data_IF_333727621276
#
_entry.id   IF_333727621276
#
_cell.length_a   1.000
_cell.length_b   1.000
_cell.length_c   1.000
_cell.angle_alpha   90.00
_cell.angle_beta   90.00
_cell.angle_gamma   90.00
#
_symmetry.space_group_name_H-M   'P 1'
#
loop_
_entity.id
_entity.type
_entity.pdbx_description
1 polymer ?
#
# COMPACT_ATOMS: atom_id res chain seq x y z
N UNK A 1 -3.42 -17.81 0.98
CA UNK A 1 -3.06 -18.30 0.64
C UNK A 1 -4.23 -18.66 -0.87
N UNK A 2 -5.23 -19.70 -0.83
CA UNK A 2 -5.82 -20.40 -2.04
C UNK A 2 -5.63 -18.62 -2.99
N UNK A 3 -5.87 -17.67 -3.24
CA UNK A 3 -5.91 -16.72 -3.88
C UNK A 3 -4.52 -16.55 -4.46
N UNK A 4 -3.50 -16.59 -4.11
CA UNK A 4 -1.97 -16.25 -4.11
C UNK A 4 -1.84 -17.66 -5.18
N UNK A 5 -2.40 -19.20 -4.34
CA UNK A 5 -1.92 -19.79 -5.49
C UNK A 5 -3.11 -19.76 -6.37
N UNK A 6 -4.07 -19.32 -6.78
CA UNK A 6 -4.62 -19.19 -8.10
C UNK A 6 -3.65 -17.89 -8.80
N UNK A 7 -3.55 -17.04 -8.43
CA UNK A 7 -2.67 -15.88 -8.78
C UNK A 7 -1.61 -16.44 -9.71
N UNK A 8 -0.21 -17.25 -8.66
CA UNK A 8 0.84 -17.89 -9.22
C UNK A 8 0.46 -18.81 -10.40
N UNK A 9 -0.59 -19.94 -10.28
CA UNK A 9 -1.38 -20.39 -11.61
C UNK A 9 -1.49 -19.80 -12.75
N UNK A 10 -2.09 -18.86 -12.54
CA UNK A 10 -2.30 -17.86 -13.93
C UNK A 10 -0.88 -17.31 -14.47
N UNK A 11 -0.62 -16.52 -13.86
CA UNK A 11 1.15 -16.25 -14.13
C UNK A 11 1.71 -17.39 -14.78
N UNK A 12 1.91 -18.35 -14.13
CA UNK A 12 2.48 -19.29 -14.80
C UNK A 12 2.28 -19.96 -16.53
N UNK A 13 1.05 -19.96 -16.73
CA UNK A 13 -0.42 -19.87 -17.84
C UNK A 13 0.15 -18.70 -18.61
N UNK A 14 0.03 -17.52 -18.33
CA UNK A 14 0.03 -16.53 -19.21
C UNK A 14 1.98 -16.62 -19.68
N UNK A 15 2.92 -17.10 -18.69
CA UNK A 15 4.04 -17.16 -19.27
C UNK A 15 4.49 -17.92 -20.62
N UNK A 16 4.13 -18.99 -20.13
CA UNK A 16 3.98 -20.43 -21.52
C UNK A 16 3.19 -19.33 -22.54
N UNK A 17 2.13 -19.18 -22.61
CA UNK A 17 1.36 -18.83 -23.67
C UNK A 17 2.14 -17.48 -24.47
N UNK A 18 2.69 -16.74 -23.51
CA UNK A 18 3.69 -15.52 -24.07
C UNK A 18 4.58 -16.24 -24.86
N UNK A 19 4.88 -17.15 -24.01
CA UNK A 19 6.58 -17.40 -24.88
C UNK A 19 6.13 -18.07 -26.16
N UNK A 20 5.08 -18.59 -26.55
CA UNK A 20 4.70 -19.39 -27.73
C UNK A 20 4.42 -18.25 -28.78
N UNK A 21 3.51 -17.31 -28.31
CA UNK A 21 3.07 -16.12 -29.00
C UNK A 21 3.77 -15.28 -29.09
N UNK A 22 4.25 -14.81 -28.37
CA UNK A 22 4.74 -13.37 -27.96
C UNK A 22 6.17 -13.08 -27.62
N UNK A 23 7.63 -13.63 -28.62
CA UNK A 23 8.80 -13.48 -27.44
C UNK A 23 9.22 -12.47 -27.06
N UNK A 24 8.93 -11.10 -27.69
CA UNK A 24 9.38 -9.70 -27.12
C UNK A 24 10.85 -9.94 -27.87
N UNK A 25 10.79 -10.18 -29.15
CA UNK A 25 12.19 -10.16 -29.27
C UNK A 25 13.15 -8.66 -29.08
N UNK A 26 12.06 -8.02 -29.59
CA UNK A 26 13.35 -6.82 -29.52
C UNK A 26 13.86 -6.65 -27.98
N UNK A 27 12.53 -6.71 -27.20
CA UNK A 27 12.86 -6.81 -25.60
C UNK A 27 14.06 -7.60 -25.31
N UNK A 28 13.61 -8.47 -25.77
CA UNK A 28 14.77 -10.04 -25.21
C UNK A 28 16.23 -9.98 -26.06
N UNK A 29 16.44 -9.21 -27.10
CA UNK A 29 17.74 -8.48 -27.74
C UNK A 29 18.77 -7.92 -26.87
N UNK A 30 17.71 -7.05 -25.91
CA UNK A 30 18.50 -6.09 -25.01
C UNK A 30 18.90 -6.87 -23.58
N UNK A 31 17.90 -8.33 -23.38
CA UNK A 31 18.46 -9.09 -22.13
C UNK A 31 19.25 -9.69 -22.21
N UNK A 32 20.87 -9.71 -21.31
CA UNK A 32 21.54 -10.57 -20.72
C UNK A 32 21.22 -12.12 -20.78
N UNK A 33 22.05 -12.71 -21.55
CA UNK A 33 21.64 -14.23 -21.56
C UNK A 33 20.61 -14.70 -22.72
N UNK A 34 19.98 -14.09 -22.91
CA UNK A 34 18.94 -14.42 -24.35
C UNK A 34 19.06 -14.66 -25.25
N UNK A 35 20.11 -13.90 -26.05
CA UNK A 35 20.64 -14.32 -26.92
C UNK A 35 21.66 -15.51 -27.37
N UNK A 36 22.40 -15.59 -25.91
CA UNK A 36 23.36 -16.78 -25.85
C UNK A 36 22.49 -18.57 -25.65
N UNK A 37 21.15 -17.78 -25.16
CA UNK A 37 20.21 -19.55 -24.84
C UNK A 37 19.58 -19.28 -25.85
N UNK A 38 19.47 -18.81 -26.42
CA UNK A 38 18.01 -18.61 -27.72
C UNK A 38 17.07 -18.53 -27.37
N UNK A 39 16.77 -18.19 -26.53
CA UNK A 39 15.37 -18.16 -25.46
C UNK A 39 14.82 -16.50 -25.18
N UNK A 40 13.51 -16.06 -25.69
CA UNK A 40 12.95 -14.95 -25.07
C UNK A 40 13.30 -14.79 -23.41
N UNK A 41 13.00 -13.64 -23.15
CA UNK A 41 12.66 -13.05 -21.58
C UNK A 41 12.27 -13.85 -20.67
N UNK A 42 10.65 -13.96 -20.87
CA UNK A 42 9.59 -14.47 -20.95
C UNK A 42 9.74 -16.18 -20.75
N UNK A 43 10.35 -17.01 -21.93
CA UNK A 43 10.58 -18.50 -22.04
C UNK A 43 12.36 -18.68 -21.29
N UNK A 44 12.78 -18.08 -20.51
CA UNK A 44 13.96 -18.39 -19.79
C UNK A 44 14.98 -17.84 -20.49
N UNK A 45 15.67 -16.97 -21.36
CA UNK A 45 16.52 -16.24 -21.49
C UNK A 45 17.31 -15.71 -20.80
N UNK A 46 16.16 -14.85 -19.84
CA UNK A 46 16.70 -13.82 -18.35
C UNK A 46 17.76 -14.78 -17.32
N UNK A 47 18.67 -14.39 -16.96
CA UNK A 47 19.33 -15.46 -15.50
C UNK A 47 17.96 -15.39 -14.31
N UNK A 48 17.83 -14.32 -14.17
CA UNK A 48 16.33 -13.94 -12.84
C UNK A 48 14.93 -14.19 -13.72
N UNK A 49 14.38 -15.37 -13.78
CA UNK A 49 13.01 -15.55 -14.30
C UNK A 49 12.07 -15.38 -13.22
N UNK A 50 11.28 -14.30 -12.70
CA UNK A 50 10.20 -14.14 -12.08
C UNK A 50 8.91 -13.83 -11.76
N UNK A 51 8.20 -12.95 -11.43
CA UNK A 51 7.03 -12.31 -11.59
C UNK A 51 6.83 -12.01 -10.21
N UNK A 52 5.94 -11.25 -9.99
CA UNK A 52 5.24 -10.35 -9.06
C UNK A 52 3.43 -10.11 -9.20
N UNK A 53 3.31 -9.94 -7.96
CA UNK A 53 1.65 -9.53 -8.00
C UNK A 53 1.48 -8.54 -7.06
N UNK A 54 0.52 -7.69 -7.02
CA UNK A 54 0.18 -6.56 -6.74
C UNK A 54 -1.04 -7.08 -5.40
N UNK A 55 -0.56 -6.08 -4.47
CA UNK A 55 -1.48 -6.65 -2.96
C UNK A 55 -2.17 -5.01 -2.79
N UNK A 56 -3.42 -5.21 -2.38
CA UNK A 56 -3.78 -3.93 -2.01
C UNK A 56 -4.96 -4.17 -0.63
N UNK A 57 -4.99 -3.14 0.14
CA UNK A 57 -5.83 -3.50 1.64
C UNK A 57 -4.65 -4.03 2.95
N UNK A 58 -3.60 -4.06 2.94
CA UNK A 58 -2.77 -4.71 3.84
C UNK A 58 -2.64 -3.74 4.93
N UNK A 59 -2.46 -2.26 4.69
CA UNK A 59 -3.10 -1.90 5.94
C UNK A 59 -4.42 -1.83 6.72
N UNK A 60 -5.47 -1.80 5.95
CA UNK A 60 -6.33 -1.80 6.13
C UNK A 60 -7.16 -3.01 6.93
N UNK A 61 -6.08 -4.44 6.42
CA UNK A 61 -6.58 -5.73 6.76
C UNK A 61 -5.51 -5.61 8.62
N UNK A 62 -4.81 -5.01 8.44
CA UNK A 62 -4.00 -5.02 9.80
C UNK A 62 -4.57 -4.77 11.12
N UNK A 63 -5.35 -3.38 10.12
CA UNK A 63 -6.36 -2.18 11.24
C UNK A 63 -7.58 -3.01 11.92
N UNK A 64 -8.26 -3.76 10.81
CA UNK A 64 -9.32 -4.33 10.87
C UNK A 64 -9.21 -5.81 11.78
N UNK A 65 -7.98 -6.43 11.66
CA UNK A 65 -7.93 -7.58 12.81
C UNK A 65 -7.59 -7.11 14.26
N UNK A 66 -6.59 -6.02 14.03
CA UNK A 66 -6.47 -4.79 15.56
C UNK A 66 -8.40 -4.80 16.04
N UNK A 67 -8.53 -4.63 15.46
CA UNK A 67 -9.89 -3.80 16.41
C UNK A 67 -10.89 -5.13 16.12
N UNK A 68 -10.67 -6.09 15.57
CA UNK A 68 -11.67 -7.29 15.67
C UNK A 68 -11.11 -7.96 16.62
N UNK A 69 -9.36 -8.32 17.03
CA UNK A 69 -8.96 -8.58 18.23
C UNK A 69 -9.00 -7.52 19.71
N UNK A 70 -9.17 -6.17 19.24
CA UNK A 70 -9.33 -5.63 20.65
C UNK A 70 -10.95 -5.55 20.78
N UNK A 71 -11.66 -5.14 20.32
CA UNK A 71 -12.91 -5.34 20.19
C UNK A 71 -13.82 -6.12 20.96
N UNK A 72 -13.20 -7.96 20.30
CA UNK A 72 -14.44 -9.19 20.30
C UNK A 72 -13.61 -10.16 21.27
N UNK A 73 -12.17 -9.89 21.11
CA UNK A 73 -11.60 -11.07 22.04
C UNK A 73 -10.94 -10.22 23.41
N UNK A 74 -9.96 -9.60 23.02
CA UNK A 74 -9.47 -8.12 23.97
C UNK A 74 -10.57 -8.30 25.34
N UNK A 75 -11.35 -7.46 24.81
CA UNK A 75 -12.34 -6.07 25.68
C UNK A 75 -13.76 -6.84 25.48
N UNK A 76 -13.92 -7.67 24.80
CA UNK A 76 -15.40 -8.32 24.43
C UNK A 76 -16.59 -7.31 24.53
N UNK A 77 -16.26 -6.06 23.67
CA UNK A 77 -17.04 -4.80 23.81
C UNK A 77 -18.05 -4.89 22.73
N UNK A 78 -17.67 -5.98 21.64
CA UNK A 78 -18.64 -6.40 20.85
C UNK A 78 -18.56 -7.96 20.14
N UNK A 79 -19.57 -8.33 20.55
CA UNK A 79 -19.46 -10.24 19.53
C UNK A 79 -19.04 -9.95 18.25
N UNK A 80 -18.61 -10.91 17.92
CA UNK A 80 -18.27 -11.38 16.59
C UNK A 80 -19.60 -11.19 15.41
N UNK A 81 -20.62 -11.96 15.36
CA UNK A 81 -21.80 -11.87 15.28
C UNK A 81 -22.06 -10.13 15.57
N UNK A 82 -22.39 -9.40 15.89
CA UNK A 82 -22.41 -7.96 16.31
C UNK A 82 -21.33 -7.48 15.10
N UNK A 83 -20.39 -7.75 15.06
CA UNK A 83 -18.94 -6.86 14.34
C UNK A 83 -19.45 -7.20 13.01
N UNK A 84 -19.86 -8.74 12.99
CA UNK A 84 -20.08 -8.28 11.33
C UNK A 84 -21.52 -8.02 10.70
N UNK A 85 -22.78 -7.69 11.55
CA UNK A 85 -24.19 -7.04 11.13
C UNK A 85 -23.38 -5.49 11.22
N UNK A 86 -22.48 -5.03 12.43
CA UNK A 86 -22.35 -3.61 12.02
C UNK A 86 -21.15 -3.36 10.54
N UNK A 87 -20.50 -4.46 10.23
CA UNK A 87 -19.87 -4.28 8.69
C UNK A 87 -21.11 -3.97 7.79
N UNK A 88 -21.95 -5.14 7.58
CA UNK A 88 -23.17 -5.49 6.54
C UNK A 88 -23.70 -4.28 6.95
N UNK A 89 -24.07 -3.67 7.89
CA UNK A 89 -25.25 -2.29 7.31
C UNK A 89 -24.31 -0.80 6.85
N UNK A 90 -22.92 -1.13 6.73
CA UNK A 90 -22.51 -0.40 6.44
C UNK A 90 -22.19 1.39 7.86
N UNK A 91 -22.64 0.38 8.74
CA UNK A 91 -22.62 1.08 10.13
C UNK A 91 -23.48 1.92 10.43
N UNK A 92 -24.51 2.03 9.75
CA UNK A 92 -25.77 2.80 9.50
C UNK A 92 -26.91 2.09 11.32
N UNK A 93 -26.97 3.04 11.87
CA UNK A 93 -27.77 2.57 13.27
C UNK A 93 -26.80 2.21 13.99
N UNK A 94 -25.43 2.35 13.74
CA UNK A 94 -24.42 1.35 14.60
C UNK A 94 -23.27 2.75 15.23
N UNK A 95 -23.37 3.74 15.18
CA UNK A 95 -22.51 4.74 15.20
C UNK A 95 -21.32 5.17 16.57
N UNK A 96 -22.33 4.27 17.70
CA UNK A 96 -21.50 3.55 19.00
C UNK A 96 -20.51 2.53 18.84
N UNK A 97 -20.84 1.44 17.73
CA UNK A 97 -19.76 0.42 17.68
C UNK A 97 -18.50 1.11 16.60
N UNK A 98 -19.27 2.10 15.58
CA UNK A 98 -17.88 2.57 14.52
C UNK A 98 -17.03 3.21 15.75
N UNK A 99 -17.83 4.38 16.80
CA UNK A 99 -16.85 5.22 17.03
C UNK A 99 -15.77 4.19 17.83
N UNK A 100 -16.13 2.88 18.37
CA UNK A 100 -15.53 1.77 19.08
C UNK A 100 -14.34 1.68 17.83
N UNK A 101 -14.72 1.10 16.92
CA UNK A 101 -13.84 0.23 15.74
C UNK A 101 -12.65 1.56 15.61
N UNK A 102 -13.34 3.15 15.16
CA UNK A 102 -12.04 4.35 14.91
C UNK A 102 -11.71 4.77 16.03
N UNK A 103 -11.60 4.40 17.20
CA UNK A 103 -10.71 4.49 18.38
C UNK A 103 -9.95 3.07 18.72
N UNK A 104 -10.05 2.37 17.86
CA UNK A 104 -8.97 0.63 18.17
C UNK A 104 -7.49 1.53 17.55
N UNK A 105 -6.92 0.09 18.58
CA UNK A 105 -5.35 0.86 17.60
C UNK A 105 -4.97 0.85 16.00
N UNK A 106 -4.24 1.90 15.55
CA UNK A 106 -4.19 1.98 14.33
C UNK A 106 -2.63 1.91 13.70
N UNK A 107 -2.65 1.51 12.57
CA UNK A 107 -0.81 1.45 12.30
C UNK A 107 -0.26 3.14 12.11
N UNK A 108 0.73 2.99 12.25
CA UNK A 108 1.19 4.50 11.28
C UNK A 108 1.61 5.24 12.72
N UNK A 109 1.60 4.77 13.75
CA UNK A 109 1.52 5.33 15.35
C UNK A 109 2.28 5.07 16.56
N UNK A 110 3.48 4.19 16.01
CA UNK A 110 4.84 3.20 16.75
C UNK A 110 3.58 2.76 17.91
N UNK A 111 2.96 2.09 17.44
CA UNK A 111 1.86 1.08 18.94
C UNK A 111 2.15 -0.23 18.47
N UNK A 112 2.80 -0.82 19.25
CA UNK A 112 2.78 -2.46 19.41
C UNK A 112 1.79 -3.22 18.86
N UNK A 113 0.92 -3.23 19.25
CA UNK A 113 -0.29 -3.92 19.22
C UNK A 113 -0.66 -3.94 17.68
N UNK A 114 -1.01 -3.00 16.89
CA UNK A 114 -1.43 -3.42 15.92
C UNK A 114 0.09 -3.12 14.99
N UNK A 115 1.30 -3.05 14.90
CA UNK A 115 2.11 -3.07 14.22
C UNK A 115 2.73 -4.18 13.97
N UNK A 116 2.94 -5.19 14.85
CA UNK A 116 3.12 -6.58 15.44
C UNK A 116 1.84 -7.69 13.95
N UNK A 117 0.57 -7.05 14.22
CA UNK A 117 -0.37 -7.71 13.43
C UNK A 117 -0.22 -6.97 11.87
N UNK A 118 0.51 -5.93 11.42
CA UNK A 118 0.68 -5.44 10.46
C UNK A 118 1.75 -6.67 9.68
N UNK A 119 3.06 -6.50 10.83
CA UNK A 119 4.35 -7.41 10.48
C UNK A 119 3.75 -8.89 10.04
N UNK A 120 2.68 -9.50 10.57
CA UNK A 120 2.55 -11.09 10.66
C UNK A 120 1.19 -10.95 9.32
N UNK A 121 0.47 -9.88 8.77
CA UNK A 121 -0.19 -9.69 7.57
C UNK A 121 0.43 -9.91 6.25
N UNK A 122 2.15 -9.14 6.58
CA UNK A 122 3.11 -8.99 5.66
C UNK A 122 3.69 -9.79 5.01
N UNK A 123 4.39 -10.70 6.02
CA UNK A 123 5.13 -11.87 6.35
C UNK A 123 4.12 -13.09 5.85
N UNK A 124 2.97 -13.40 6.10
CA UNK A 124 2.02 -14.30 5.93
C UNK A 124 2.30 -13.83 4.17
N UNK A 125 1.70 -12.97 3.66
CA UNK A 125 1.43 -12.88 2.92
C UNK A 125 2.33 -13.03 1.83
N UNK A 126 3.81 -12.47 2.02
CA UNK A 126 4.66 -11.76 1.39
C UNK A 126 5.84 -13.25 1.09
N UNK A 127 5.94 -14.30 2.47
CA UNK A 127 6.71 -15.45 2.56
C UNK A 127 5.67 -16.43 1.58
N UNK A 128 4.11 -16.76 1.62
CA UNK A 128 3.36 -17.43 0.80
C UNK A 128 3.41 -17.60 -0.48
N UNK A 129 3.51 -16.44 -0.81
CA UNK A 129 4.15 -15.80 -2.41
C UNK A 129 5.62 -16.35 -2.75
N UNK A 130 6.54 -15.89 -2.25
CA UNK A 130 7.85 -16.42 -2.31
C UNK A 130 8.10 -18.42 -2.76
N UNK A 131 6.95 -19.05 -1.48
CA UNK A 131 6.93 -20.34 -1.90
C UNK A 131 6.29 -20.58 -3.28
N UNK A 132 5.50 -19.75 -3.84
CA UNK A 132 4.85 -20.15 -4.85
C UNK A 132 5.65 -20.47 -6.26
N UNK A 133 6.93 -19.45 -6.54
CA UNK A 133 7.76 -19.62 -7.02
C UNK A 133 8.68 -20.65 -7.49
N UNK A 134 8.96 -21.72 -6.59
CA UNK A 134 9.32 -23.12 -7.21
C UNK A 134 8.44 -24.27 -7.66
N UNK A 135 7.14 -23.89 -7.27
CA UNK A 135 6.03 -24.71 -7.58
C UNK A 135 5.19 -24.14 -8.84
N UNK A 136 5.74 -22.75 -9.48
CA UNK A 136 5.69 -22.97 -10.64
C UNK A 136 6.77 -22.37 -11.66
N UNK A 137 7.88 -22.76 -11.29
CA UNK A 137 9.04 -22.75 -11.98
C UNK A 137 9.96 -21.54 -12.23
N UNK A 138 9.26 -20.84 -11.34
CA UNK A 138 9.70 -19.60 -11.48
C UNK A 138 11.25 -19.24 -10.02
N UNK A 139 12.30 -18.34 -10.15
CA UNK A 139 13.08 -17.73 -9.40
C UNK A 139 12.88 -17.12 -8.33
N UNK A 140 11.84 -16.48 -8.40
CA UNK A 140 11.37 -15.40 -7.51
C UNK A 140 9.81 -15.31 -7.74
N UNK A 141 8.95 -15.59 -7.03
CA UNK A 141 7.42 -15.12 -7.29
C UNK A 141 7.20 -14.08 -5.78
N UNK A 142 6.95 -12.57 -6.12
CA UNK A 142 7.09 -11.28 -4.87
C UNK A 142 5.51 -10.96 -5.06
N UNK A 143 5.86 -10.29 -3.54
CA UNK A 143 4.33 -9.14 -3.48
C UNK A 143 4.93 -7.59 -4.36
N UNK A 144 4.60 -7.20 -4.76
CA UNK A 144 4.54 -5.84 -4.59
C UNK A 144 3.36 -4.60 -3.83
N UNK A 145 3.39 -3.41 -3.13
CA UNK A 145 2.70 -3.01 -2.50
C UNK A 145 2.71 -1.58 -2.81
N UNK A 146 2.51 -1.02 -4.04
CA UNK A 146 2.44 0.49 -5.00
C UNK A 146 1.06 1.33 -5.18
N UNK A 147 -0.30 0.46 -5.11
CA UNK A 147 -1.21 1.14 -5.63
C UNK A 147 -1.59 2.17 -6.08
N UNK A 148 -0.85 2.78 -6.71
CA UNK A 148 -1.08 4.04 -7.84
C UNK A 148 -1.79 4.81 -7.82
N UNK A 149 -3.44 4.86 -8.59
CA UNK A 149 -4.56 5.11 -8.12
C UNK A 149 -5.93 4.12 -7.82
N UNK A 150 -5.04 2.55 -7.77
CA UNK A 150 -5.72 1.39 -8.26
C UNK A 150 -6.69 0.94 -6.63
N UNK A 151 -5.79 2.07 -5.41
CA UNK A 151 -6.27 1.60 -3.85
C UNK A 151 -8.08 2.38 -3.74
N UNK A 152 -8.30 3.42 -4.63
CA UNK A 152 -9.14 4.09 -5.08
C UNK A 152 -10.53 3.02 -5.77
N UNK A 153 -9.76 2.53 -6.81
CA UNK A 153 -10.60 1.50 -7.36
C UNK A 153 -11.12 0.46 -6.86
N UNK A 154 -10.16 -0.53 -6.40
CA UNK A 154 -10.41 -1.83 -5.37
C UNK A 154 -11.32 -1.16 -4.12
N UNK A 155 -11.06 -0.01 -3.55
CA UNK A 155 -12.02 0.51 -2.64
C UNK A 155 -12.94 0.18 -3.11
N UNK A 156 -14.05 0.81 -4.48
CA UNK A 156 -15.10 0.52 -4.95
C UNK A 156 -15.55 -0.63 -4.74
N UNK A 157 -15.19 -1.61 -5.18
CA UNK A 157 -15.18 -2.90 -5.19
C UNK A 157 -15.19 -3.58 -3.23
N UNK A 158 -15.12 -2.69 -2.64
CA UNK A 158 -14.93 -3.77 -1.36
C UNK A 158 -15.91 -2.71 -0.07
N UNK A 159 -16.55 -3.84 0.02
CA UNK A 159 -17.95 -3.61 1.48
C UNK A 159 -17.27 -3.12 3.04
N UNK A 160 -17.89 -2.73 3.69
CA UNK A 160 -17.28 -1.60 4.79
C UNK A 160 -16.31 -2.59 5.43
N UNK A 161 -15.10 -2.01 6.40
CA UNK A 161 -14.06 -2.84 7.19
C UNK A 161 -13.92 -2.66 8.44
N UNK A 162 -13.48 -3.59 9.15
CA UNK A 162 -13.66 -3.17 10.80
C UNK A 162 -12.76 -2.35 11.22
N UNK A 163 -11.39 -1.98 10.53
CA UNK A 163 -11.00 -0.93 10.58
C UNK A 163 -11.70 0.60 10.46
N UNK A 164 -12.84 0.90 10.00
CA UNK A 164 -13.79 1.61 10.53
C UNK A 164 -13.80 2.30 8.69
N UNK A 165 -13.60 1.90 7.99
CA UNK A 165 -13.47 2.19 6.32
C UNK A 165 -14.76 1.77 5.60
N UNK A 166 -16.04 3.38 5.50
CA UNK A 166 -17.25 2.23 4.67
C UNK A 166 -17.24 1.59 3.52
N UNK A 167 -18.09 1.10 3.16
CA UNK A 167 -18.21 1.02 2.25
C UNK A 167 -18.08 1.71 0.99
N UNK A 168 -16.88 1.05 -0.22
CA UNK A 168 -16.65 1.95 -1.27
C UNK A 168 -15.40 2.98 -1.33
N UNK A 169 -15.44 2.79 0.05
CA UNK A 169 -14.30 4.13 0.21
C UNK A 169 -12.94 3.73 0.27
N UNK A 170 -11.80 4.61 -0.45
CA UNK A 170 -10.33 4.50 -0.82
C UNK A 170 -9.93 3.51 0.41
N UNK A 171 -9.00 2.20 0.03
CA UNK A 171 -8.39 0.99 0.13
C UNK A 171 -6.92 2.34 1.01
N UNK A 172 -6.26 2.01 2.05
CA UNK A 172 -4.43 2.59 2.08
C UNK A 172 -3.83 2.14 0.56
N UNK A 173 -3.62 3.54 0.67
CA UNK A 173 -2.53 3.29 -0.79
C UNK A 173 -1.29 3.23 -0.50
N UNK A 174 -0.83 2.26 -0.64
CA UNK A 174 0.85 1.33 -0.52
C UNK A 174 0.81 0.81 0.81
N UNK A 175 1.56 0.90 1.15
CA UNK A 175 2.12 0.75 3.09
C UNK A 175 1.89 1.98 3.82
N UNK A 176 1.17 2.97 3.00
CA UNK A 176 0.51 4.48 3.94
C UNK A 176 -0.68 4.21 5.04
N UNK A 177 -0.53 4.31 6.64
CA UNK A 177 -1.63 4.13 7.14
C UNK A 177 -2.90 4.87 6.64
N UNK A 178 -4.07 4.69 6.74
CA UNK A 178 -5.24 5.07 6.01
C UNK A 178 -4.98 6.50 6.80
N UNK A 179 -5.60 7.22 5.78
CA UNK A 179 -5.59 8.81 6.14
C UNK A 179 -6.51 9.40 7.61
N UNK A 180 -5.54 9.96 7.91
CA UNK A 180 -5.95 10.56 9.50
C UNK A 180 -5.73 9.67 10.86
N UNK A 181 -5.41 8.12 10.62
CA UNK A 181 -5.48 7.42 11.73
C UNK A 181 -3.82 6.94 12.16
N UNK A 182 -2.53 8.14 11.63
CA UNK A 182 -1.44 8.80 11.71
C UNK A 182 -1.32 9.80 12.89
N UNK A 183 -1.79 9.64 13.80
CA UNK A 183 -1.90 10.80 14.44
C UNK A 183 -0.18 11.17 16.08
N UNK A 184 0.59 9.67 16.09
CA UNK A 184 1.39 10.40 16.58
C UNK A 184 2.26 11.17 16.05
N UNK A 185 2.45 11.52 15.34
CA UNK A 185 3.74 11.98 14.10
C UNK A 185 4.37 11.22 13.47
N UNK A 186 5.49 12.07 12.75
CA UNK A 186 5.89 11.47 11.12
C UNK A 186 7.16 10.19 12.09
N UNK A 187 7.56 10.90 12.95
CA UNK A 187 8.36 9.46 13.53
C UNK A 187 8.20 8.78 13.76
N UNK A 188 7.00 8.63 14.39
CA UNK A 188 6.11 7.82 14.81
C UNK A 188 5.77 6.42 13.43
N UNK A 189 5.13 7.27 12.81
CA UNK A 189 4.67 6.79 11.33
C UNK A 189 5.86 5.88 10.64
N UNK A 190 6.93 6.52 10.44
CA UNK A 190 8.55 5.88 9.69
C UNK A 190 8.61 5.32 10.75
N UNK A 191 8.47 4.64 11.80
CA UNK A 191 8.73 3.20 13.12
C UNK A 191 8.10 2.58 12.22
N UNK A 192 6.70 3.25 12.47
CA UNK A 192 5.71 1.87 12.31
C UNK A 192 6.40 1.08 10.79
N UNK A 193 6.20 2.11 9.38
CA UNK A 193 6.97 1.47 8.44
C UNK A 193 8.02 0.79 8.34
N UNK A 194 8.67 0.63 9.17
CA UNK A 194 10.18 0.09 9.25
C UNK A 194 10.11 -1.31 9.97
N UNK A 195 9.06 -1.61 10.70
CA UNK A 195 9.09 -2.63 11.23
C UNK A 195 8.51 -3.61 10.03
N UNK A 196 8.31 -3.65 8.81
CA UNK A 196 8.02 -4.51 8.08
C UNK A 196 8.59 -5.18 7.07
N UNK A 197 9.35 -6.56 7.13
CA UNK A 197 10.26 -7.25 6.75
C UNK A 197 10.50 -6.84 5.43
N UNK A 198 11.57 -6.12 4.53
CA UNK A 198 11.84 -5.69 3.32
C UNK A 198 12.33 -7.48 2.41
N UNK A 199 12.49 -8.21 3.23
CA UNK A 199 13.55 -9.30 2.46
C UNK A 199 12.33 -10.07 1.74
N UNK A 200 11.46 -10.12 1.80
CA UNK A 200 10.20 -11.17 1.24
C UNK A 200 9.17 -10.86 0.02
N UNK A 201 9.70 -9.61 -0.35
CA UNK A 201 8.61 -8.17 -1.09
C UNK A 201 9.64 -7.52 -2.00
N UNK A 202 9.03 -7.41 -3.37
CA UNK A 202 9.36 -6.88 -4.60
C UNK A 202 9.96 -5.02 -4.55
N UNK A 203 8.61 -4.47 -3.13
CA UNK A 203 8.67 -3.12 -2.62
C UNK A 203 7.77 -2.78 -2.18
N UNK A 204 7.36 -2.12 -1.25
CA UNK A 204 6.16 -1.24 -0.31
C UNK A 204 6.82 -0.01 -0.44
N UNK A 205 5.82 0.75 -0.90
CA UNK A 205 5.47 2.29 -1.43
C UNK A 205 4.79 3.61 -0.30
N UNK A 206 5.29 3.85 0.05
CA UNK A 206 4.37 4.90 1.17
C UNK A 206 4.73 6.51 0.55
N UNK A 207 3.45 7.41 1.07
CA UNK A 207 3.49 8.35 0.84
C UNK A 207 3.65 9.51 2.00
N UNK A 208 4.68 10.05 2.02
CA UNK A 208 4.41 11.62 2.71
C UNK A 208 4.60 12.55 2.54
N UNK A 209 3.60 13.39 3.16
CA UNK A 209 3.07 15.38 2.58
C UNK A 209 3.90 16.10 4.10
N UNK A 210 5.01 16.46 3.74
CA UNK A 210 5.42 17.50 4.66
C UNK A 210 4.87 18.92 3.83
N UNK A 211 4.81 19.87 4.93
CA UNK A 211 4.44 21.45 4.45
C UNK A 211 5.48 22.07 4.08
N UNK A 212 5.54 23.12 3.35
CA UNK A 212 6.16 24.16 2.94
C UNK A 212 7.55 24.34 3.73
N UNK A 213 7.01 24.81 5.42
CA UNK A 213 7.49 25.17 6.76
C UNK A 213 8.67 24.15 6.76
N UNK A 214 8.31 23.15 7.24
CA UNK A 214 8.68 21.67 7.66
C UNK A 214 9.71 21.66 6.44
N UNK A 215 9.65 21.86 5.34
CA UNK A 215 10.78 21.07 4.35
C UNK A 215 11.92 22.04 3.98
N UNK A 216 11.62 23.55 4.51
CA UNK A 216 12.22 24.58 4.16
C UNK A 216 13.33 24.73 5.33
N UNK A 217 12.57 25.45 6.39
CA UNK A 217 13.16 25.39 8.05
C UNK A 217 13.69 24.86 8.36
N UNK A 218 12.95 23.22 9.06
CA UNK A 218 13.15 22.57 9.49
C UNK A 218 14.23 21.65 8.28
N UNK A 219 14.81 21.97 7.85
CA UNK A 219 15.69 20.43 6.89
C UNK A 219 16.39 19.65 7.04
N UNK A 220 16.81 20.52 8.42
CA UNK A 220 18.19 19.56 8.93
C UNK A 220 17.10 18.24 10.31
N UNK A 221 15.96 18.91 10.18
CA UNK A 221 15.17 17.90 11.28
C UNK A 221 15.07 16.85 10.31
N UNK A 222 14.11 16.93 9.34
CA UNK A 222 13.86 16.33 7.61
C UNK A 222 14.94 15.64 7.75
N UNK A 223 16.28 16.03 7.60
CA UNK A 223 17.31 15.16 7.09
C UNK A 223 17.79 14.17 8.10
N UNK A 224 17.74 14.42 9.28
CA UNK A 224 17.97 13.77 10.19
C UNK A 224 16.96 12.63 10.47
N UNK A 225 15.92 12.70 10.30
CA UNK A 225 14.53 11.78 10.39
C UNK A 225 14.65 10.78 9.19
N UNK A 226 15.08 11.32 8.16
CA UNK A 226 15.14 10.16 6.82
C UNK A 226 16.07 9.79 7.08
N UNK A 227 17.45 9.63 7.57
CA UNK A 227 18.88 9.24 7.77
C UNK A 227 18.64 8.28 8.68
N UNK A 228 18.15 8.60 9.47
CA UNK A 228 17.77 7.39 10.77
C UNK A 228 16.63 6.45 10.54
N UNK A 229 15.26 6.85 9.74
CA UNK A 229 14.78 5.98 9.04
C UNK A 229 15.54 4.85 7.96
N UNK A 230 16.08 5.53 7.09
CA UNK A 230 17.18 4.58 6.09
C UNK A 230 17.78 3.63 7.23
N UNK A 231 18.17 4.19 8.02
CA UNK A 231 19.23 3.19 9.10
C UNK A 231 18.89 1.97 9.67
N UNK A 232 17.40 2.41 10.01
CA UNK A 232 15.94 1.52 10.74
C UNK A 232 15.86 0.52 9.46
N UNK A 233 15.98 0.59 8.33
CA UNK A 233 15.85 -0.60 7.73
C UNK A 233 14.59 -0.16 6.54
N UNK A 234 14.05 1.38 6.49
CA UNK A 234 13.17 1.78 5.89
C UNK A 234 13.90 1.66 4.23
N UNK A 235 13.43 1.34 3.43
CA UNK A 235 13.37 0.92 1.92
C UNK A 235 12.93 2.09 1.01
N UNK A 236 11.90 2.60 0.99
CA UNK A 236 11.70 3.95 0.28
C UNK A 236 11.37 5.07 1.06
N UNK A 237 10.73 6.51 0.35
CA UNK A 237 9.94 7.42 1.03
C UNK A 237 9.46 8.26 -0.54
N UNK A 238 8.65 8.56 -0.61
CA UNK A 238 7.69 9.38 -1.70
C UNK A 238 7.50 10.45 -1.36
N UNK A 239 8.22 11.93 -1.21
CA UNK A 239 7.97 12.99 -0.56
C UNK A 239 6.91 13.91 -1.70
N UNK A 240 5.97 14.47 -1.05
CA UNK A 240 5.50 16.02 -1.51
C UNK A 240 5.07 16.82 -0.76
N UNK A 241 5.50 18.29 -1.28
CA UNK A 241 5.73 19.55 -0.38
C UNK A 241 4.93 20.28 -1.00
N UNK A 242 3.77 20.61 -0.37
CA UNK A 242 2.90 21.44 -0.72
C UNK A 242 2.47 22.34 0.65
N UNK A 243 1.80 23.14 0.54
CA UNK A 243 1.63 24.39 1.26
C UNK A 243 0.17 24.00 1.66
N UNK A 244 -0.53 24.48 3.51
CA UNK A 244 -1.58 23.84 3.70
C UNK A 244 -2.71 24.53 3.19
N UNK A 245 -3.84 24.12 2.46
CA UNK A 245 -4.78 24.56 1.55
C UNK A 245 -4.29 24.58 0.25
N UNK A 246 -2.83 23.97 -0.27
CA UNK A 246 -2.66 24.18 -1.30
C UNK A 246 -3.39 23.44 -2.60
N UNK A 247 -3.90 22.53 -1.82
CA UNK A 247 -4.55 21.32 -2.67
C UNK A 247 -5.92 21.53 -3.11
N UNK A 248 -6.71 22.30 -1.76
CA UNK A 248 -8.37 22.34 -1.74
C UNK A 248 -8.52 23.76 -3.08
N UNK A 249 -6.76 25.06 -2.74
CA UNK A 249 -7.44 25.86 -3.79
C UNK A 249 -7.35 25.71 -4.95
N UNK A 250 -6.10 24.26 -5.54
CA UNK A 250 -6.26 23.98 -6.47
C UNK A 250 -7.14 23.23 -6.99
N UNK A 251 -8.34 22.47 -6.45
CA UNK A 251 -9.57 21.83 -6.74
C UNK A 251 -10.73 23.00 -7.04
N UNK A 252 -10.30 24.41 -6.70
CA UNK A 252 -11.02 25.78 -7.01
C UNK A 252 -11.00 26.29 -8.07
N UNK A 253 -9.77 26.41 -8.26
CA UNK A 253 -9.14 27.03 -8.76
C UNK A 253 -7.87 26.71 -10.07
N UNK A 254 -8.39 25.71 -10.78
CA UNK A 254 -6.98 24.59 -11.06
C UNK A 254 -6.01 25.23 -12.53
N UNK A 255 -6.62 26.10 -12.67
CA UNK A 255 -6.09 27.04 -13.68
C UNK A 255 -5.10 27.82 -12.94
N UNK A 256 -5.09 28.59 -11.58
CA UNK A 256 -3.90 28.71 -11.00
C UNK A 256 -2.94 27.79 -10.55
N UNK A 257 -2.99 26.81 -10.58
CA UNK A 257 -2.22 25.44 -10.00
C UNK A 257 -2.19 24.52 -11.43
N UNK A 258 -2.16 24.73 -12.38
CA UNK A 258 -1.39 23.90 -13.77
C UNK A 258 -0.08 23.19 -13.59
N UNK A 259 0.56 23.73 -12.99
CA UNK A 259 2.44 22.86 -12.40
C UNK A 259 2.27 22.73 -11.34
N UNK A 260 1.21 22.31 -10.37
CA UNK A 260 1.17 22.11 -8.98
C UNK A 260 1.04 20.14 -9.53
N UNK A 261 2.56 19.63 -9.04
CA UNK A 261 2.64 18.04 -8.86
C UNK A 261 2.26 17.73 -7.64
N UNK A 262 2.03 16.45 -7.53
CA UNK A 262 2.22 15.42 -6.44
C UNK A 262 2.64 13.98 -6.52
N UNK A 263 2.80 13.37 -5.39
CA UNK A 263 3.25 12.15 -5.55
C UNK A 263 2.21 11.41 -5.47
N UNK A 264 1.89 10.19 -6.55
CA UNK A 264 0.09 9.23 -6.26
C UNK A 264 0.97 8.13 -5.25
N UNK A 265 1.09 7.04 -6.32
CA UNK A 265 1.66 6.21 -5.82
C UNK A 265 2.52 5.30 -6.30
N UNK A 266 4.15 5.61 -6.45
CA UNK A 266 5.15 5.10 -7.61
C UNK A 266 5.59 6.87 -8.55
N UNK A 267 4.46 7.38 -8.90
CA UNK A 267 4.95 8.54 -9.84
C UNK A 267 4.45 9.69 -9.33
N UNK A 268 4.70 10.62 -10.29
CA UNK A 268 4.43 12.04 -9.90
C UNK A 268 3.51 12.50 -11.58
N UNK A 269 2.79 13.64 -10.81
CA UNK A 269 1.58 13.73 -12.10
C UNK A 269 1.13 15.00 -11.75
N UNK A 270 0.55 15.95 -12.73
CA UNK A 270 -0.17 17.25 -12.19
C UNK A 270 -1.44 16.89 -11.44
N UNK A 271 -1.62 17.55 -10.09
CA UNK A 271 -2.61 17.31 -9.15
C UNK A 271 -4.20 17.43 -10.01
N UNK A 272 -4.31 18.85 -11.03
CA UNK A 272 -5.30 18.83 -11.74
C UNK A 272 -5.52 18.12 -12.72
N UNK A 273 -5.08 16.76 -13.26
CA UNK A 273 -5.38 16.33 -14.67
C UNK A 273 -5.62 14.99 -13.48
N UNK A 274 -5.44 14.27 -12.35
CA UNK A 274 -6.26 13.56 -11.46
C UNK A 274 -7.59 13.59 -11.32
N UNK A 275 -8.35 12.19 -11.60
CA UNK A 275 -9.32 12.23 -11.04
C UNK A 275 -10.34 12.48 -10.00
N UNK A 276 -11.11 12.88 -9.62
CA UNK A 276 -11.40 13.78 -8.41
C UNK A 276 -11.60 12.90 -7.35
N UNK A 277 -11.85 11.56 -7.18
CA UNK A 277 -11.91 10.86 -6.01
C UNK A 277 -10.00 10.19 -6.08
N UNK A 278 -9.32 10.46 -7.01
CA UNK A 278 -7.75 10.34 -6.16
C UNK A 278 -7.18 11.87 -5.75
N UNK A 279 -8.37 12.90 -6.47
CA UNK A 279 -7.62 14.40 -5.78
C UNK A 279 -8.29 14.39 -4.32
N UNK A 280 -9.36 13.68 -3.58
CA UNK A 280 -9.85 13.65 -2.75
C UNK A 280 -9.12 12.53 -1.37
N UNK A 281 -8.26 12.15 -2.32
CA UNK A 281 -7.53 10.43 -1.10
C UNK A 281 -6.41 11.56 -1.19
N UNK A 282 -5.50 12.03 -2.05
CA UNK A 282 -4.11 13.27 -1.74
C UNK A 282 -4.70 14.19 -0.82
N UNK A 283 -6.28 14.83 -0.83
CA UNK A 283 -5.74 15.96 0.07
C UNK A 283 -6.23 15.54 1.91
N UNK A 284 -7.11 14.20 1.42
CA UNK A 284 -6.80 13.56 3.15
C UNK A 284 -5.79 12.60 3.81
N UNK A 285 -4.75 13.03 3.19
CA UNK A 285 -3.74 12.56 3.89
C UNK A 285 -2.88 13.36 4.53
N UNK A 286 -2.81 12.64 5.97
CA UNK A 286 -1.67 13.75 7.01
C UNK A 286 -0.89 14.43 6.60
N UNK A 287 -1.02 15.89 6.65
CA UNK A 287 0.57 16.83 6.25
C UNK A 287 1.44 17.24 7.76
N UNK A 288 2.46 16.97 7.59
CA UNK A 288 3.13 17.08 8.46
C UNK A 288 4.08 18.57 8.69
#
# INVERSE_FOLDING_TARGET
EHYVTALADRHAFEYRAEAESAGFLYVSMLYDDCIARGKSLVDGGVRYRGGVIETFGMVNTADSLAAIKRLVYDQKRITLEQMAAVLDADFEGYERERRLILGAPKYGNDDEYVDRIAQAVSDHVSRFTYEQARRIGFQYFLIVNINNYANVSMGKHTAASADGRRNGAPLANGNTPTAGNDTCGVTAFLNSIAKLDPSAHAGYVHNIKFSKQVFREDRAKVSALLKAYFANGGTQAMITVVGRGDLEAALREPEKYRNLIVRVGGFSARFVELARDVQMDLIQRTLY
#
